data_IF_184312854796
#
_entry.id   IF_184312854796
#
_cell.length_a   1.000
_cell.length_b   1.000
_cell.length_c   1.000
_cell.angle_alpha   90.00
_cell.angle_beta   90.00
_cell.angle_gamma   90.00
#
_symmetry.space_group_name_H-M   'P 1'
#
loop_
_entity.id
_entity.type
_entity.pdbx_description
1 polymer ?
#
# COMPACT_ATOMS: atom_id res chain seq x y z
N UNK A 1 2.82 -5.62 13.79
CA UNK A 1 1.26 -5.03 13.95
C UNK A 1 1.26 -4.10 15.78
N UNK A 2 2.05 -5.35 16.41
CA UNK A 2 2.14 -4.69 17.90
C UNK A 2 3.77 -3.63 18.11
N UNK A 3 3.80 -2.70 17.59
CA UNK A 3 5.04 -2.00 18.16
C UNK A 3 5.83 -1.75 19.64
N UNK A 4 6.59 -2.37 19.49
CA UNK A 4 7.36 -2.49 21.14
C UNK A 4 7.69 -1.26 21.64
N UNK A 5 7.34 -0.12 20.81
CA UNK A 5 7.20 1.42 20.94
C UNK A 5 6.72 2.31 20.00
N UNK A 6 6.17 3.20 20.63
CA UNK A 6 4.89 4.18 19.33
C UNK A 6 6.05 5.25 19.09
N UNK A 7 7.01 5.79 19.96
CA UNK A 7 7.90 6.64 19.30
C UNK A 7 8.56 6.34 18.50
N UNK A 8 9.52 5.07 18.48
CA UNK A 8 9.93 4.45 17.27
C UNK A 8 9.24 3.75 16.29
N UNK A 9 7.65 3.25 16.50
CA UNK A 9 7.35 2.73 15.68
C UNK A 9 6.91 4.59 14.85
N UNK A 10 7.11 5.36 14.38
CA UNK A 10 7.04 6.80 13.67
C UNK A 10 8.46 6.91 12.47
N UNK A 11 9.47 6.00 13.12
CA UNK A 11 10.96 6.59 12.40
C UNK A 11 11.53 4.97 12.07
N UNK A 12 11.04 3.58 12.83
CA UNK A 12 11.37 2.43 12.77
C UNK A 12 10.72 1.73 12.76
N UNK A 13 10.87 0.56 11.77
CA UNK A 13 10.20 -0.64 11.86
C UNK A 13 11.18 -2.42 12.81
N UNK A 14 10.43 -3.55 13.04
CA UNK A 14 10.93 -4.48 13.60
C UNK A 14 11.39 -5.20 12.25
N UNK A 15 12.59 -5.46 12.13
CA UNK A 15 12.89 -6.36 10.54
C UNK A 15 13.64 -7.83 11.31
N UNK A 16 13.39 -9.07 10.83
CA UNK A 16 14.14 -10.32 10.95
C UNK A 16 15.24 -10.29 10.94
N UNK A 17 16.25 -10.22 10.99
CA UNK A 17 17.61 -10.64 10.39
C UNK A 17 18.11 -12.00 10.74
N UNK A 18 18.65 -12.68 10.12
CA UNK A 18 19.71 -13.87 9.97
C UNK A 18 20.83 -13.66 10.27
N UNK A 19 21.19 -14.12 11.46
CA UNK A 19 22.54 -14.28 11.97
C UNK A 19 23.47 -14.67 11.14
N UNK A 20 24.07 -14.50 10.65
CA UNK A 20 25.18 -15.19 9.62
C UNK A 20 26.19 -16.02 10.42
N UNK A 21 26.68 -16.95 10.52
CA UNK A 21 27.60 -17.69 11.83
C UNK A 21 29.00 -16.88 11.02
N UNK A 22 30.28 -16.53 11.94
CA UNK A 22 31.25 -15.95 12.13
C UNK A 22 32.05 -16.38 11.00
N UNK A 23 31.83 -17.53 11.01
CA UNK A 23 33.03 -18.41 9.61
C UNK A 23 32.78 -18.10 8.45
N UNK A 24 31.49 -17.53 8.04
CA UNK A 24 30.95 -16.93 6.94
C UNK A 24 31.66 -15.97 6.70
N UNK A 25 31.40 -14.94 7.56
CA UNK A 25 31.62 -13.06 7.45
C UNK A 25 33.15 -12.68 6.92
N UNK A 26 34.02 -13.48 7.21
CA UNK A 26 35.80 -13.28 6.90
C UNK A 26 36.09 -13.87 5.86
N UNK A 27 35.68 -14.66 5.32
CA UNK A 27 36.47 -15.69 4.50
C UNK A 27 35.65 -15.26 2.69
N UNK A 28 36.71 -15.04 1.90
CA UNK A 28 36.88 -13.94 0.69
C UNK A 28 36.16 -15.01 -0.56
N UNK A 29 36.36 -16.55 -0.12
CA UNK A 29 35.87 -17.69 -0.74
C UNK A 29 34.58 -17.51 -1.05
N UNK A 30 33.87 -17.30 -0.45
CA UNK A 30 31.99 -17.29 0.16
C UNK A 30 31.21 -16.08 -0.74
N UNK A 31 32.09 -14.80 -1.22
CA UNK A 31 31.65 -14.19 -1.63
C UNK A 31 30.81 -13.80 -2.97
N UNK A 32 30.61 -14.73 -3.39
CA UNK A 32 30.43 -14.74 -4.49
C UNK A 32 30.10 -16.29 -5.10
N UNK A 33 29.29 -17.23 -4.14
CA UNK A 33 28.05 -18.25 -4.65
C UNK A 33 27.44 -18.12 -3.63
N UNK A 34 26.11 -18.95 -4.27
CA UNK A 34 24.66 -19.00 -3.51
C UNK A 34 25.31 -20.30 -2.70
N UNK A 35 25.37 -20.53 -1.55
CA UNK A 35 25.37 -21.79 -0.54
C UNK A 35 24.35 -22.30 -0.14
N UNK A 36 24.09 -23.44 -0.02
CA UNK A 36 22.48 -24.34 0.29
C UNK A 36 22.90 -24.17 1.64
N UNK A 37 22.57 -23.64 2.73
CA UNK A 37 23.04 -23.83 4.56
C UNK A 37 22.29 -24.82 4.86
N UNK A 38 21.26 -24.87 4.00
CA UNK A 38 20.00 -26.17 4.66
C UNK A 38 20.65 -27.52 5.84
N UNK A 39 21.94 -27.83 4.88
CA UNK A 39 22.43 -28.91 5.42
C UNK A 39 23.35 -29.22 6.36
N UNK A 40 24.16 -27.48 6.46
CA UNK A 40 25.01 -27.54 7.59
C UNK A 40 24.58 -26.98 8.75
N UNK A 41 23.79 -26.44 9.03
CA UNK A 41 22.96 -25.62 9.94
C UNK A 41 21.25 -25.97 10.41
N UNK A 42 20.53 -26.75 11.10
CA UNK A 42 19.58 -27.51 11.06
C UNK A 42 18.72 -25.84 11.71
N UNK A 43 19.39 -25.14 12.41
CA UNK A 43 18.88 -23.90 13.25
C UNK A 43 19.13 -22.78 12.34
N UNK A 44 18.45 -21.76 12.50
CA UNK A 44 18.85 -20.35 11.95
C UNK A 44 18.73 -19.49 13.33
N UNK A 45 19.76 -18.31 13.68
CA UNK A 45 19.88 -17.57 15.04
C UNK A 45 18.93 -16.37 14.33
N UNK A 46 18.09 -15.93 14.83
CA UNK A 46 17.42 -14.61 14.27
C UNK A 46 17.85 -13.50 15.30
N UNK A 47 18.08 -12.49 15.43
CA UNK A 47 18.65 -11.19 15.84
C UNK A 47 17.09 -10.08 14.96
N UNK A 48 16.40 -9.48 15.75
CA UNK A 48 15.22 -8.40 15.80
C UNK A 48 15.91 -7.26 15.95
N UNK A 49 15.77 -6.26 14.33
CA UNK A 49 16.67 -5.70 14.57
C UNK A 49 15.61 -4.43 13.78
N UNK A 50 16.07 -2.95 14.45
CA UNK A 50 14.84 -1.85 14.07
C UNK A 50 15.89 -1.47 13.38
N UNK A 51 15.12 -1.02 11.59
CA UNK A 51 15.45 -0.44 10.29
C UNK A 51 14.90 0.76 11.26
N UNK A 52 15.79 2.15 11.28
CA UNK A 52 15.65 3.09 11.58
C UNK A 52 15.21 4.05 9.90
N UNK A 53 14.68 3.34 9.24
CA UNK A 53 14.13 3.95 7.64
C UNK A 53 13.25 4.30 6.83
N UNK A 54 12.07 3.68 7.90
CA UNK A 54 10.93 3.10 7.93
C UNK A 54 10.24 3.28 9.09
N UNK A 55 8.61 4.01 8.90
CA UNK A 55 7.56 3.97 9.36
C UNK A 55 6.72 3.05 9.81
N UNK A 56 6.47 1.81 11.02
CA UNK A 56 5.51 1.03 11.01
C UNK A 56 4.03 1.39 11.08
N UNK A 57 3.21 2.14 9.70
CA UNK A 57 2.24 2.63 10.04
C UNK A 57 1.13 1.48 10.30
N UNK A 58 0.55 0.17 10.21
CA UNK A 58 0.21 -0.75 10.34
C UNK A 58 0.09 -0.65 11.84
N UNK A 59 1.33 -0.95 12.71
CA UNK A 59 1.73 -0.79 14.22
C UNK A 59 0.73 0.45 14.46
N UNK A 60 0.86 1.65 13.99
CA UNK A 60 0.08 2.68 14.41
C UNK A 60 -1.04 2.47 13.90
N UNK A 61 -1.46 2.88 13.23
CA UNK A 61 -3.40 2.35 13.22
C UNK A 61 -3.95 1.50 14.08
N UNK A 62 -3.08 0.40 14.00
CA UNK A 62 -3.72 -0.91 15.04
C UNK A 62 -3.47 0.04 16.52
N UNK A 63 -2.78 0.88 16.70
CA UNK A 63 -2.55 1.80 18.03
C UNK A 63 -3.68 2.58 18.16
N UNK A 64 -3.82 3.51 17.01
CA UNK A 64 -4.94 4.70 16.84
C UNK A 64 -6.33 4.30 17.15
N UNK A 65 -6.54 2.73 16.76
CA UNK A 65 -8.15 2.63 16.58
C UNK A 65 -7.95 1.73 17.67
N UNK A 66 -7.35 1.58 18.64
CA UNK A 66 -7.91 1.09 20.04
C UNK A 66 -7.36 2.12 20.87
N UNK A 67 -7.12 2.96 20.57
CA UNK A 67 -6.60 4.35 21.30
C UNK A 67 -8.09 5.12 21.35
N UNK A 68 -8.80 5.10 19.80
CA UNK A 68 -9.65 5.57 19.69
C UNK A 68 -11.42 5.17 20.57
N UNK A 69 -11.34 3.60 20.54
CA UNK A 69 -12.00 2.66 20.70
C UNK A 69 -12.31 3.04 22.65
N UNK A 70 -10.67 2.96 23.07
CA UNK A 70 -10.66 3.37 24.28
C UNK A 70 -11.23 4.65 24.98
N UNK A 71 -10.49 5.88 24.27
CA UNK A 71 -11.01 7.15 24.59
C UNK A 71 -13.00 7.45 24.02
N UNK A 72 -13.57 6.45 23.40
CA UNK A 72 -14.92 6.55 23.21
C UNK A 72 -15.72 6.23 24.74
N UNK A 73 -15.21 4.35 24.78
CA UNK A 73 -15.35 4.28 25.69
C UNK A 73 -15.11 5.11 27.50
N UNK A 74 -14.34 6.25 27.75
CA UNK A 74 -14.16 6.97 28.88
C UNK A 74 -15.16 8.13 28.84
N UNK A 75 -16.58 8.16 27.89
CA UNK A 75 -17.20 8.93 27.48
C UNK A 75 -16.81 10.37 28.10
N UNK A 76 -17.76 11.57 28.81
CA UNK A 76 -17.08 12.62 28.99
C UNK A 76 -15.82 12.72 29.85
N UNK A 77 -15.43 11.98 29.96
CA UNK A 77 -13.70 11.97 30.48
C UNK A 77 -12.68 11.82 29.43
N UNK A 78 -13.11 10.98 28.09
CA UNK A 78 -12.45 10.99 27.05
C UNK A 78 -12.80 12.42 26.16
N UNK A 79 -13.49 13.40 26.28
CA UNK A 79 -13.60 14.44 25.17
C UNK A 79 -12.77 15.25 24.86
N UNK A 80 -12.18 15.54 26.04
CA UNK A 80 -11.22 16.31 25.72
C UNK A 80 -9.29 15.82 24.83
N UNK A 81 -9.55 14.55 24.92
CA UNK A 81 -8.33 13.98 23.59
C UNK A 81 -9.05 13.77 22.77
N UNK A 82 -10.39 13.34 22.64
CA UNK A 82 -11.30 13.42 21.14
C UNK A 82 -11.08 14.76 20.70
N UNK A 83 -11.68 15.88 21.55
CA UNK A 83 -11.18 17.01 20.77
C UNK A 83 -10.14 17.89 19.90
N UNK A 84 -8.68 17.13 21.26
CA UNK A 84 -7.68 17.51 20.81
C UNK A 84 -6.91 16.77 19.24
N UNK A 85 -7.63 15.37 19.37
CA UNK A 85 -7.28 14.58 18.29
C UNK A 85 -7.73 14.89 16.77
N UNK A 86 -9.19 15.56 16.62
CA UNK A 86 -10.24 15.99 16.27
C UNK A 86 -9.22 17.39 15.00
N UNK A 87 -9.13 18.58 15.98
CA UNK A 87 -8.20 19.64 16.02
C UNK A 87 -7.15 19.48 15.11
N UNK A 88 -6.33 18.29 15.20
CA UNK A 88 -4.93 17.69 15.28
C UNK A 88 -4.84 17.86 13.74
N UNK A 89 -5.88 16.51 13.35
CA UNK A 89 -6.63 16.27 11.94
C UNK A 89 -7.13 17.30 11.31
N UNK A 90 -7.98 18.30 12.08
CA UNK A 90 -8.23 19.44 10.78
C UNK A 90 -6.50 20.08 10.59
N UNK A 91 -6.23 20.52 11.49
CA UNK A 91 -4.94 21.05 11.35
C UNK A 91 -4.24 20.44 9.96
N UNK A 92 -3.69 18.78 9.93
CA UNK A 92 -3.25 18.20 9.35
C UNK A 92 -3.70 18.43 7.62
N UNK A 93 -4.91 18.63 7.65
CA UNK A 93 -5.67 18.64 6.32
C UNK A 93 -5.44 20.07 5.65
N UNK A 94 -5.23 20.82 6.52
CA UNK A 94 -5.14 22.20 5.83
C UNK A 94 -3.46 22.36 5.45
N UNK A 95 -2.12 21.69 6.25
CA UNK A 95 -1.01 21.14 5.70
C UNK A 95 -1.16 20.55 4.42
N UNK A 96 -2.19 19.95 4.14
CA UNK A 96 -1.95 18.96 3.02
C UNK A 96 -2.81 19.56 2.33
N UNK A 97 -3.58 20.81 1.99
CA UNK A 97 -3.90 21.41 1.39
C UNK A 97 -2.95 22.07 0.52
N UNK A 98 -1.74 22.52 1.51
CA UNK A 98 -0.87 23.34 0.65
C UNK A 98 0.07 22.54 -0.18
N UNK A 99 0.26 21.29 0.54
CA UNK A 99 1.12 20.18 -0.15
C UNK A 99 0.69 19.94 -1.64
N UNK A 100 -0.83 19.46 -1.20
CA UNK A 100 -1.81 19.48 -2.87
C UNK A 100 -1.39 20.61 -4.12
N UNK A 101 -1.54 21.94 -3.65
CA UNK A 101 -1.58 22.87 -4.22
C UNK A 101 0.44 23.07 -4.98
N UNK A 102 1.42 22.67 -4.00
CA UNK A 102 1.97 22.52 -5.19
C UNK A 102 2.20 21.07 -5.35
N UNK A 103 2.01 20.17 -5.44
CA UNK A 103 2.44 18.87 -5.93
C UNK A 103 1.85 18.73 -7.56
N UNK A 104 1.22 19.89 -8.17
CA UNK A 104 1.72 19.70 -9.59
C UNK A 104 2.84 19.73 -10.28
N UNK A 105 3.98 20.64 -9.80
CA UNK A 105 5.06 20.96 -9.86
C UNK A 105 6.21 19.85 -9.45
N UNK A 106 5.87 19.54 -8.39
CA UNK A 106 6.45 18.15 -7.94
C UNK A 106 6.63 17.18 -8.68
N UNK A 107 5.16 16.93 -8.58
CA UNK A 107 4.86 15.64 -9.85
C UNK A 107 5.58 15.56 -11.05
N UNK A 108 5.41 16.94 -12.01
CA UNK A 108 6.32 17.35 -12.98
C UNK A 108 7.68 17.04 -12.89
N UNK A 109 8.66 17.82 -11.75
CA UNK A 109 9.92 17.18 -11.75
C UNK A 109 10.32 15.91 -11.55
N UNK A 110 9.71 14.70 -10.98
CA UNK A 110 9.66 13.70 -10.49
C UNK A 110 8.87 12.77 -11.51
N UNK A 111 8.55 12.73 -12.69
CA UNK A 111 8.48 12.11 -14.19
C UNK A 111 9.58 12.75 -14.65
N UNK A 112 10.44 13.60 -14.73
CA UNK A 112 11.26 13.99 -15.50
C UNK A 112 12.84 13.45 -15.10
N UNK A 113 12.75 13.70 -13.74
CA UNK A 113 13.82 13.20 -13.70
C UNK A 113 14.43 11.65 -13.76
N UNK A 114 13.03 10.95 -14.06
CA UNK A 114 13.07 9.60 -14.10
C UNK A 114 13.15 9.02 -15.56
N UNK A 115 12.47 10.39 -16.12
CA UNK A 115 12.70 9.60 -17.67
C UNK A 115 14.04 10.24 -18.61
N UNK A 116 15.44 10.71 -17.43
CA UNK A 116 16.09 11.11 -17.54
C UNK A 116 17.49 10.06 -17.24
N UNK A 117 16.88 9.40 -16.66
CA UNK A 117 17.41 7.79 -15.79
C UNK A 117 17.49 6.75 -17.00
N UNK A 118 16.40 6.92 -17.94
CA UNK A 118 16.05 6.06 -18.89
C UNK A 118 17.11 5.92 -20.13
N UNK A 119 18.53 4.79 -19.88
CA UNK A 119 19.82 4.91 -20.70
C UNK A 119 19.06 4.39 -22.55
N UNK A 120 18.46 3.60 -22.64
CA UNK A 120 17.41 3.01 -23.44
C UNK A 120 16.46 2.37 -23.19
N UNK A 121 15.35 3.13 -24.17
CA UNK A 121 13.70 2.61 -24.28
C UNK A 121 13.88 1.16 -25.10
N UNK A 122 14.86 1.07 -26.07
CA UNK A 122 14.93 -0.20 -27.14
C UNK A 122 15.26 -1.01 -26.21
N UNK A 123 16.37 -0.72 -25.17
CA UNK A 123 17.02 -2.35 -24.86
C UNK A 123 15.96 -2.35 -23.68
N UNK A 124 14.87 -1.62 -22.65
CA UNK A 124 14.03 -1.89 -22.13
C UNK A 124 13.06 -3.20 -22.72
N UNK A 125 12.37 -2.88 -23.66
CA UNK A 125 11.84 -3.64 -24.95
C UNK A 125 12.35 -4.75 -25.30
N UNK A 126 13.37 -4.96 -25.87
CA UNK A 126 13.92 -6.22 -26.49
C UNK A 126 14.03 -7.61 -25.75
N UNK A 127 14.43 -7.37 -24.77
CA UNK A 127 14.48 -8.83 -24.19
C UNK A 127 13.33 -9.13 -23.29
N UNK A 128 12.99 -7.84 -22.35
CA UNK A 128 11.71 -7.92 -21.10
C UNK A 128 10.22 -7.20 -21.47
N UNK A 129 10.17 -6.81 -23.01
CA UNK A 129 8.80 -6.15 -23.36
C UNK A 129 7.43 -6.57 -23.30
N UNK A 130 8.23 -8.31 -23.29
CA UNK A 130 6.30 -9.22 -23.82
C UNK A 130 6.45 -9.53 -22.09
N UNK A 131 7.12 -9.17 -20.78
CA UNK A 131 6.64 -9.66 -19.28
C UNK A 131 6.58 -8.19 -19.34
N UNK A 132 6.72 -6.77 -19.68
CA UNK A 132 6.31 -6.23 -18.89
C UNK A 132 5.00 -5.57 -20.03
N UNK A 133 4.87 -5.49 -21.05
CA UNK A 133 3.15 -5.68 -21.83
C UNK A 133 2.77 -6.71 -20.87
N UNK A 134 2.48 -7.63 -20.34
CA UNK A 134 2.00 -8.35 -20.17
C UNK A 134 1.54 -8.08 -18.45
N UNK A 135 2.69 -7.74 -17.38
CA UNK A 135 2.12 -6.96 -16.53
C UNK A 135 1.12 -5.92 -16.74
N UNK A 136 1.54 -4.89 -17.45
CA UNK A 136 1.12 -3.91 -17.68
C UNK A 136 -0.63 -4.03 -18.47
N UNK A 137 -0.49 -4.72 -18.81
CA UNK A 137 -2.00 -5.48 -19.56
C UNK A 137 -2.90 -6.03 -18.22
N UNK A 138 -2.09 -6.71 -17.21
CA UNK A 138 -2.80 -7.35 -16.36
C UNK A 138 -2.97 -6.42 -15.34
N UNK A 139 -2.52 -5.22 -14.80
CA UNK A 139 -2.76 -4.00 -14.32
C UNK A 139 -3.86 -3.22 -14.81
N UNK A 140 -3.99 -3.24 -15.85
CA UNK A 140 -4.85 -2.51 -16.62
C UNK A 140 -6.60 -3.12 -16.40
N UNK A 141 -6.26 -4.48 -17.41
CA UNK A 141 -7.33 -5.05 -16.58
C UNK A 141 -8.33 -5.22 -15.77
N UNK A 142 -7.03 -5.20 -14.29
CA UNK A 142 -7.62 -5.50 -12.88
C UNK A 142 -8.28 -4.10 -12.91
N UNK A 143 -7.41 -3.08 -12.64
CA UNK A 143 -7.85 -1.50 -12.69
C UNK A 143 -9.04 -0.80 -13.44
N UNK A 144 -9.24 -1.14 -14.58
CA UNK A 144 -10.75 -0.87 -15.46
C UNK A 144 -11.59 -2.09 -15.77
N UNK A 145 -10.97 -2.89 -15.94
CA UNK A 145 -11.85 -3.96 -15.67
C UNK A 145 -12.41 -4.93 -14.41
N UNK A 146 -11.67 -5.83 -13.55
CA UNK A 146 -11.73 -6.22 -12.70
C UNK A 146 -12.60 -5.48 -11.67
N UNK A 147 -11.89 -4.26 -11.06
CA UNK A 147 -12.46 -3.19 -9.55
C UNK A 147 -13.39 -2.40 -10.37
N UNK A 148 -13.55 -2.37 -11.48
CA UNK A 148 -14.60 -1.42 -12.23
C UNK A 148 -15.96 -2.01 -11.83
N UNK A 149 -15.74 -3.60 -12.79
CA UNK A 149 -17.04 -4.49 -12.84
C UNK A 149 -17.52 -4.80 -11.14
N UNK A 150 -16.43 -5.04 -10.09
CA UNK A 150 -17.09 -5.10 -8.70
C UNK A 150 -17.66 -3.88 -8.34
N UNK A 151 -17.04 -3.13 -8.56
CA UNK A 151 -17.79 -1.04 -8.20
C UNK A 151 -18.99 -1.00 -9.03
N UNK A 152 -19.35 -1.69 -10.28
CA UNK A 152 -20.65 -1.32 -10.70
C UNK A 152 -21.49 -2.44 -10.70
N UNK A 153 -21.32 -3.79 -9.71
CA UNK A 153 -22.31 -4.55 -9.36
C UNK A 153 -22.63 -4.54 -7.91
N UNK A 154 -21.51 -3.74 -6.95
CA UNK A 154 -22.25 -3.27 -6.11
C UNK A 154 -23.27 -1.75 -5.78
N UNK A 155 -22.48 -1.04 -6.52
CA UNK A 155 -23.32 0.57 -6.74
C UNK A 155 -23.87 0.98 -7.83
N UNK A 156 -24.11 0.11 -8.73
CA UNK A 156 -24.80 0.27 -9.87
C UNK A 156 -24.32 1.41 -10.58
N UNK A 157 -23.31 2.25 -10.63
CA UNK A 157 -22.88 3.40 -10.87
C UNK A 157 -21.62 2.91 -11.48
N UNK A 158 -21.03 3.36 -12.98
CA UNK A 158 -19.71 3.16 -13.36
C UNK A 158 -18.45 3.94 -12.37
N UNK A 159 -17.59 3.65 -12.09
CA UNK A 159 -16.36 3.99 -11.53
C UNK A 159 -15.67 5.07 -12.02
N UNK A 160 -15.98 5.13 -13.72
CA UNK A 160 -14.99 6.02 -14.10
C UNK A 160 -15.27 7.53 -14.41
N UNK A 161 -16.40 7.89 -13.51
CA UNK A 161 -16.23 9.30 -13.00
C UNK A 161 -15.93 9.36 -11.84
N UNK A 162 -15.58 8.91 -10.86
CA UNK A 162 -14.35 8.52 -9.51
C UNK A 162 -13.36 8.18 -10.04
N UNK A 163 -13.06 7.81 -11.11
CA UNK A 163 -11.44 7.78 -11.31
C UNK A 163 -10.58 9.21 -11.77
N UNK A 164 -11.73 9.92 -12.41
CA UNK A 164 -11.50 10.87 -13.32
C UNK A 164 -11.02 12.17 -12.11
N UNK A 165 -12.32 11.83 -10.86
CA UNK A 165 -11.92 12.83 -9.90
C UNK A 165 -10.39 12.40 -9.03
N UNK A 166 -9.71 11.23 -9.09
CA UNK A 166 -9.01 10.88 -8.53
C UNK A 166 -7.34 11.44 -9.39
N UNK A 167 -8.29 11.60 -10.65
CA UNK A 167 -6.47 12.24 -11.07
C UNK A 167 -5.27 12.85 -10.85
N UNK A 168 -5.35 13.74 -9.93
CA UNK A 168 -4.46 14.09 -9.15
C UNK A 168 -3.62 12.89 -8.23
N UNK A 169 -3.96 12.63 -7.57
CA UNK A 169 -3.99 11.53 -6.62
C UNK A 169 -3.31 10.39 -7.38
N UNK A 170 -3.61 10.30 -8.63
CA UNK A 170 -3.18 8.85 -9.60
C UNK A 170 -2.20 9.42 -9.72
N UNK A 171 -1.65 10.70 -10.30
CA UNK A 171 -0.33 11.58 -11.13
C UNK A 171 0.43 11.51 -10.22
N UNK A 172 -0.15 11.73 -8.81
CA UNK A 172 1.09 11.98 -7.55
C UNK A 172 1.37 10.23 -7.09
N UNK A 173 1.00 9.24 -7.37
CA UNK A 173 1.07 8.07 -7.19
C UNK A 173 2.10 7.66 -8.09
N UNK A 174 1.81 7.75 -9.13
CA UNK A 174 2.47 7.27 -10.52
C UNK A 174 4.28 8.25 -9.71
N UNK A 175 4.25 9.71 -9.95
CA UNK A 175 5.61 10.22 -9.68
C UNK A 175 5.47 9.75 -8.36
N UNK A 176 5.86 9.53 -7.09
CA UNK A 176 5.92 8.92 -6.14
C UNK A 176 6.43 7.94 -5.83
N UNK A 177 5.59 7.00 -6.63
CA UNK A 177 5.91 5.12 -6.14
C UNK A 177 5.69 4.92 -5.23
N UNK A 178 4.42 5.56 -4.55
CA UNK A 178 4.53 5.00 -2.61
C UNK A 178 2.97 5.59 -2.75
N UNK A 179 2.72 4.35 -2.10
CA UNK A 179 0.91 4.69 -2.03
C UNK A 179 1.27 5.27 -0.02
N UNK A 180 1.53 4.94 0.39
CA UNK A 180 1.52 5.65 2.03
C UNK A 180 1.91 7.61 1.61
N UNK A 181 2.98 7.95 0.72
CA UNK A 181 3.48 9.18 0.29
C UNK A 181 2.17 9.69 -0.12
N UNK A 182 1.11 8.77 -0.81
CA UNK A 182 -0.03 9.59 -1.36
C UNK A 182 -1.33 9.37 -0.35
N UNK A 183 -1.20 8.92 0.43
CA UNK A 183 -2.23 8.79 1.57
C UNK A 183 -2.79 10.31 1.93
N UNK A 184 -2.91 11.43 2.30
CA UNK A 184 -2.84 12.44 2.73
C UNK A 184 -3.81 13.17 1.55
N UNK A 185 -2.89 13.51 0.43
CA UNK A 185 -4.30 13.68 -0.64
C UNK A 185 -5.15 12.66 -1.18
N UNK A 186 -5.16 11.46 -1.24
CA UNK A 186 -6.03 10.59 -1.47
C UNK A 186 -7.28 10.83 -0.42
N UNK A 187 -7.18 11.24 1.33
CA UNK A 187 -8.12 11.20 2.18
C UNK A 187 -8.74 12.83 1.76
N UNK A 188 -7.88 13.72 1.09
CA UNK A 188 -8.39 15.69 0.85
C UNK A 188 -9.33 15.17 -0.46
N UNK A 189 -8.87 14.53 -1.53
CA UNK A 189 -9.67 14.09 -2.50
C UNK A 189 -10.87 13.57 -2.25
N UNK A 190 -10.48 12.27 -1.80
CA UNK A 190 -12.32 11.51 -1.70
C UNK A 190 -13.22 12.45 -0.60
N UNK A 191 -12.66 13.20 0.74
CA UNK A 191 -13.51 14.15 1.32
C UNK A 191 -14.20 15.03 0.63
N UNK A 192 -13.05 15.48 -0.49
CA UNK A 192 -13.65 16.42 -1.23
C UNK A 192 -14.63 16.15 -2.53
N UNK A 193 -15.23 14.97 -2.53
CA UNK A 193 -15.60 14.15 -3.63
C UNK A 193 -16.85 13.64 -2.87
N UNK A 194 -17.29 13.64 -1.14
CA UNK A 194 -18.47 13.57 -0.60
C UNK A 194 -18.10 12.29 -0.09
N UNK A 195 -17.10 11.58 -0.04
CA UNK A 195 -16.82 10.31 1.13
C UNK A 195 -16.48 10.87 2.68
N UNK A 196 -17.49 10.33 3.70
CA UNK A 196 -17.69 10.59 4.41
C UNK A 196 -15.92 10.20 5.55
N UNK A 197 -15.58 11.73 6.07
CA UNK A 197 -14.45 11.63 6.76
C UNK A 197 -14.12 10.36 7.40
N UNK A 198 -15.30 9.65 8.44
CA UNK A 198 -14.93 8.39 9.39
C UNK A 198 -14.14 7.00 8.53
N UNK A 199 -14.44 7.35 6.96
CA UNK A 199 -14.82 6.37 5.97
C UNK A 199 -13.26 6.60 5.63
N UNK A 200 -12.95 7.73 5.35
CA UNK A 200 -11.52 8.00 4.77
C UNK A 200 -10.20 7.83 5.25
N UNK A 201 -10.39 8.49 6.87
CA UNK A 201 -9.36 8.20 7.56
C UNK A 201 -9.50 6.81 8.31
N UNK A 202 -10.62 5.53 8.09
CA UNK A 202 -10.25 4.60 8.27
C UNK A 202 -9.45 3.55 7.18
N UNK A 203 -10.15 3.55 6.14
CA UNK A 203 -9.85 2.72 4.73
C UNK A 203 -8.81 2.82 4.30
N UNK A 204 -8.14 4.17 3.99
CA UNK A 204 -6.81 4.33 2.81
C UNK A 204 -5.86 4.18 3.83
N UNK A 205 -5.35 4.50 5.64
CA UNK A 205 -4.09 4.29 5.85
C UNK A 205 -4.52 2.50 5.88
N UNK A 206 -5.28 2.12 6.48
CA UNK A 206 -5.65 0.23 6.56
C UNK A 206 -5.09 -0.29 4.81
N UNK A 207 -5.57 0.54 3.80
CA UNK A 207 -5.40 -0.10 2.26
C UNK A 207 -4.09 0.39 1.79
N UNK A 208 -3.21 1.47 2.08
CA UNK A 208 -2.09 1.47 1.52
C UNK A 208 -1.32 0.69 2.03
N UNK A 209 -1.50 -0.14 3.24
CA UNK A 209 -0.58 -1.50 3.53
C UNK A 209 -0.89 -2.59 3.31
N UNK A 210 -1.87 -3.21 3.64
CA UNK A 210 -2.82 -4.23 3.38
C UNK A 210 -3.08 -4.58 2.03
N UNK A 211 -3.34 -3.72 1.34
CA UNK A 211 -4.52 -3.97 -0.01
C UNK A 211 -3.48 -3.51 -1.88
N UNK A 212 -2.25 -4.53 -1.74
CA UNK A 212 -1.42 -4.39 -2.47
C UNK A 212 -1.63 -5.27 -4.24
N UNK A 213 -2.69 -5.25 -4.46
CA UNK A 213 -3.25 -5.61 -5.80
C UNK A 213 -2.43 -6.15 -6.72
N UNK A 214 -1.82 -4.79 -7.19
CA UNK A 214 -0.61 -4.74 -7.92
C UNK A 214 0.52 -5.04 -7.80
N UNK A 215 1.03 -5.61 -6.58
CA UNK A 215 1.64 -5.96 -6.30
C UNK A 215 2.14 -7.77 -6.50
N UNK A 216 1.00 -8.06 -6.01
CA UNK A 216 0.19 -9.86 -5.64
C UNK A 216 0.57 -9.81 -7.16
N UNK A 217 -0.12 -9.16 -8.17
CA UNK A 217 -0.48 -9.30 -9.80
C UNK A 217 1.04 -9.45 -10.45
N UNK A 218 1.87 -8.42 -10.03
CA UNK A 218 3.09 -8.37 -10.26
C UNK A 218 3.98 -9.49 -9.96
N UNK A 219 4.10 -9.80 -8.33
CA UNK A 219 4.85 -11.27 -8.46
C UNK A 219 4.50 -12.16 -9.12
N UNK A 220 3.48 -12.52 -8.82
CA UNK A 220 2.50 -14.03 -10.06
C UNK A 220 3.09 -13.87 -11.17
N UNK A 221 2.88 -12.80 -11.68
CA UNK A 221 3.44 -12.51 -13.48
C UNK A 221 4.77 -13.02 -13.27
N UNK A 222 5.71 -12.64 -12.88
CA UNK A 222 6.71 -12.46 -12.36
C UNK A 222 7.63 -13.90 -11.97
N UNK A 223 6.68 -14.99 -11.65
CA UNK A 223 7.16 -16.23 -11.13
C UNK A 223 6.79 -17.05 -12.48
N UNK A 224 5.87 -16.83 -12.94
CA UNK A 224 5.51 -17.61 -14.06
C UNK A 224 6.36 -17.16 -15.19
N UNK A 225 6.57 -15.81 -15.21
CA UNK A 225 7.90 -15.83 -16.09
C UNK A 225 9.09 -16.34 -15.91
N UNK A 226 9.52 -16.27 -14.93
CA UNK A 226 10.92 -16.90 -14.09
C UNK A 226 10.54 -18.61 -14.62
N UNK A 227 9.72 -19.23 -14.31
CA UNK A 227 9.57 -20.44 -14.28
C UNK A 227 9.66 -21.07 -16.47
N UNK A 228 9.04 -20.31 -16.74
CA UNK A 228 8.33 -20.14 -18.57
C UNK A 228 10.40 -19.95 -19.17
N UNK A 229 10.72 -19.08 -18.71
CA UNK A 229 12.08 -18.93 -19.29
C UNK A 229 13.27 -19.98 -18.59
N UNK A 230 13.21 -20.61 -17.74
CA UNK A 230 13.74 -21.79 -17.65
C UNK A 230 13.54 -23.23 -17.90
N UNK A 231 12.42 -23.00 -19.08
CA UNK A 231 11.31 -24.29 -19.34
C UNK A 231 10.95 -25.25 -18.30
N UNK A 232 10.40 -24.75 -17.19
CA UNK A 232 9.74 -25.09 -16.34
C UNK A 232 8.35 -24.89 -16.48
N UNK A 233 7.49 -26.36 -16.68
CA UNK A 233 6.28 -26.63 -16.65
C UNK A 233 5.78 -26.16 -15.66
N UNK A 234 4.89 -25.56 -15.68
CA UNK A 234 3.95 -24.89 -13.72
C UNK A 234 3.37 -25.56 -14.32
N UNK A 235 2.47 -26.82 -13.10
CA UNK A 235 1.21 -27.27 -13.15
C UNK A 235 0.51 -26.08 -12.78
N UNK A 236 -0.76 -26.68 -12.97
CA UNK A 236 -1.85 -25.83 -12.22
C UNK A 236 -2.09 -25.63 -10.53
N UNK A 237 -1.45 -26.78 -10.06
CA UNK A 237 -1.44 -26.96 -8.42
C UNK A 237 -0.18 -25.58 -7.59
N UNK A 238 0.75 -25.61 -8.86
CA UNK A 238 1.77 -24.41 -8.42
C UNK A 238 1.23 -22.99 -8.84
N UNK A 239 0.85 -23.13 -9.98
CA UNK A 239 0.13 -21.67 -10.27
C UNK A 239 -1.02 -20.77 -9.49
N UNK A 240 -1.36 -22.27 -8.81
CA UNK A 240 -2.36 -21.86 -7.11
C UNK A 240 -1.58 -21.09 -6.43
N UNK A 241 -0.40 -22.07 -6.21
CA UNK A 241 0.56 -21.62 -4.69
C UNK A 241 0.72 -20.56 -4.99
N UNK A 242 1.23 -20.04 -6.01
CA UNK A 242 1.63 -18.95 -6.59
C UNK A 242 0.98 -17.77 -6.39
N UNK A 243 -0.12 -17.87 -6.56
CA UNK A 243 -1.46 -16.55 -6.29
C UNK A 243 -1.46 -16.72 -4.85
N UNK A 244 -1.78 -17.33 -3.92
CA UNK A 244 -1.80 -17.73 -2.43
C UNK A 244 -0.66 -16.89 -1.91
N UNK A 245 0.23 -17.33 -2.13
CA UNK A 245 1.31 -16.51 -1.98
C UNK A 245 1.31 -15.34 -1.71
N UNK A 246 1.78 -15.28 -3.04
CA UNK A 246 1.94 -13.46 -3.78
C UNK A 246 0.81 -12.57 -3.13
N UNK A 247 -0.63 -13.52 -3.19
CA UNK A 247 -1.74 -12.35 -2.02
C UNK A 247 -1.20 -12.16 -0.46
N UNK A 248 -0.90 -13.85 0.10
CA UNK A 248 -0.16 -13.39 1.49
C UNK A 248 1.11 -12.25 1.76
N UNK A 249 1.74 -12.60 0.72
CA UNK A 249 3.41 -12.02 0.65
C UNK A 249 2.69 -10.16 0.57
N UNK A 250 2.03 -10.19 -0.50
CA UNK A 250 1.53 -8.44 -0.79
C UNK A 250 0.70 -7.78 0.86
N UNK A 251 0.26 -8.77 1.55
CA UNK A 251 -0.38 -8.17 3.43
C UNK A 251 1.25 -8.07 3.94
N UNK A 252 2.01 -9.06 3.74
CA UNK A 252 3.10 -8.89 4.54
C UNK A 252 3.80 -7.69 4.20
N UNK A 253 3.62 -7.36 3.05
CA UNK A 253 4.94 -6.14 2.68
C UNK A 253 5.09 -5.05 3.19
N UNK A 254 3.96 -5.03 4.29
CA UNK A 254 4.00 -3.48 4.70
C UNK A 254 4.89 -3.15 6.08
N UNK A 255 5.80 -4.09 5.82
CA UNK A 255 7.05 -4.35 7.12
C UNK A 255 7.85 -4.14 6.61
N UNK A 256 7.87 -4.63 5.65
CA UNK A 256 9.65 -4.87 5.08
C UNK A 256 10.66 -3.70 3.71
N UNK A 257 11.50 -2.84 4.60
CA UNK A 257 12.17 -2.11 3.25
C UNK A 257 12.22 -2.73 2.04
N UNK A 258 11.82 -2.20 1.23
CA UNK A 258 12.15 -2.83 -0.56
C UNK A 258 11.43 -4.12 -0.21
N UNK A 259 10.21 -3.93 -0.12
CA UNK A 259 9.54 -5.32 0.48
C UNK A 259 8.99 -6.06 -1.26
N UNK A 260 8.75 -5.53 -2.11
CA UNK A 260 9.21 -6.14 -3.24
C UNK A 260 10.15 -7.28 -3.51
N UNK A 261 11.20 -7.20 -2.83
CA UNK A 261 12.23 -7.91 -3.59
C UNK A 261 12.36 -9.08 -2.71
N UNK A 262 11.99 -8.77 -1.77
CA UNK A 262 11.78 -9.87 -0.47
C UNK A 262 10.72 -10.66 -0.53
N UNK A 263 9.42 -10.43 -0.45
CA UNK A 263 8.20 -11.09 -1.18
C UNK A 263 8.36 -11.93 -2.26
N UNK A 264 8.88 -11.10 -3.44
CA UNK A 264 9.15 -12.17 -4.66
C UNK A 264 10.13 -13.11 -4.61
N UNK A 265 10.67 -12.96 -3.36
CA UNK A 265 11.98 -14.64 -3.18
C UNK A 265 10.75 -15.44 -2.68
N UNK A 266 10.10 -15.08 -1.88
CA UNK A 266 8.99 -15.89 -1.10
C UNK A 266 8.31 -16.52 -1.90
N UNK A 267 7.69 -15.84 -2.60
CA UNK A 267 7.01 -16.34 -4.06
C UNK A 267 7.72 -17.30 -4.59
N UNK A 268 9.21 -16.85 -5.62
CA UNK A 268 9.73 -17.43 -6.14
C UNK A 268 9.76 -19.62 -5.43
N UNK A 269 10.00 -19.43 -3.93
CA UNK A 269 10.62 -20.28 -3.24
C UNK A 269 9.46 -21.05 -3.19
N UNK A 270 8.57 -21.27 -2.93
CA UNK A 270 7.43 -21.76 -3.16
C UNK A 270 7.11 -22.93 -4.19
N UNK A 271 7.31 -22.37 -4.88
CA UNK A 271 7.53 -23.39 -6.08
C UNK A 271 8.84 -24.14 -6.76
N UNK A 272 9.68 -23.51 -5.85
CA UNK A 272 11.57 -23.62 -5.95
C UNK A 272 12.19 -23.20 -7.08
N UNK A 273 11.66 -22.31 -7.35
CA UNK A 273 12.53 -21.15 -8.60
C UNK A 273 13.43 -20.40 -7.70
N UNK A 274 14.91 -20.70 -8.59
CA UNK A 274 15.98 -19.79 -7.67
C UNK A 274 16.02 -18.16 -7.86
N UNK A 275 16.13 -17.82 -6.67
CA UNK A 275 16.10 -16.13 -6.16
C UNK A 275 16.90 -15.29 -6.97
N UNK A 276 17.98 -15.71 -7.45
CA UNK A 276 19.16 -15.10 -8.24
C UNK A 276 18.74 -14.98 -9.73
N UNK A 277 17.59 -15.12 -10.31
CA UNK A 277 17.02 -14.19 -11.49
C UNK A 277 16.34 -13.76 -11.10
N UNK A 278 15.77 -12.87 -9.87
CA UNK A 278 15.08 -11.88 -9.82
C UNK A 278 15.83 -10.77 -10.53
N UNK A 279 17.27 -10.40 -10.31
CA UNK A 279 18.10 -9.57 -10.54
C UNK A 279 17.59 -9.38 -12.35
N UNK A 280 17.18 -9.93 -13.49
CA UNK A 280 16.39 -9.82 -14.25
C UNK A 280 15.75 -8.92 -14.66
N UNK A 281 14.22 -8.81 -13.82
CA UNK A 281 13.42 -8.19 -13.83
C UNK A 281 13.34 -6.64 -13.67
N UNK A 282 14.41 -6.53 -12.07
CA UNK A 282 14.77 -5.11 -11.31
C UNK A 282 15.46 -4.44 -12.13
N UNK A 283 15.42 -4.53 -13.37
CA UNK A 283 15.96 -3.99 -14.64
C UNK A 283 14.81 -2.76 -15.28
N UNK A 284 13.80 -3.69 -15.34
CA UNK A 284 12.44 -2.56 -15.34
C UNK A 284 11.47 -2.91 -14.27
N UNK A 285 11.60 -3.12 -13.28
CA UNK A 285 10.60 -2.79 -11.84
C UNK A 285 10.52 -1.04 -11.42
N UNK A 286 11.40 -0.76 -11.84
CA UNK A 286 11.45 1.09 -11.65
C UNK A 286 9.85 1.50 -12.31
N UNK A 287 10.07 1.13 -13.64
CA UNK A 287 8.85 1.48 -14.05
C UNK A 287 7.29 1.00 -13.52
N UNK A 288 7.45 -0.56 -14.08
CA UNK A 288 6.79 -1.38 -13.15
C UNK A 288 5.90 -0.88 -11.82
N UNK A 289 6.71 -0.45 -11.05
CA UNK A 289 6.37 -0.13 -9.89
C UNK A 289 5.48 1.19 -9.33
N UNK A 290 5.41 1.94 -10.49
CA UNK A 290 4.79 3.05 -10.12
C UNK A 290 3.42 2.63 -10.90
N UNK A 291 2.75 2.05 -12.21
CA UNK A 291 1.92 1.38 -12.47
C UNK A 291 0.82 0.94 -11.66
N UNK A 292 1.92 -0.13 -11.14
CA UNK A 292 1.40 -1.03 -9.13
C UNK A 292 0.77 -0.32 -8.26
N UNK A 293 1.65 0.79 -7.45
CA UNK A 293 1.34 1.75 -7.16
C UNK A 293 -0.08 2.23 -7.32
N UNK A 294 -0.12 2.98 -8.48
CA UNK A 294 -1.28 3.70 -9.13
C UNK A 294 -2.47 2.77 -8.83
N UNK A 295 -2.29 1.34 -9.41
CA UNK A 295 -3.59 0.82 -9.78
C UNK A 295 -3.72 0.39 -7.99
N UNK A 296 -2.34 -0.01 -7.01
CA UNK A 296 -3.24 -0.30 -5.27
C UNK A 296 -3.77 1.28 -4.98
N UNK A 297 -3.37 2.42 -5.32
CA UNK A 297 -4.55 3.66 -4.68
C UNK A 297 -5.63 3.71 -5.17
N UNK A 298 -5.73 3.21 -6.35
CA UNK A 298 -6.91 3.41 -7.22
C UNK A 298 -7.81 2.47 -6.54
N UNK A 299 -7.49 1.04 -5.96
CA UNK A 299 -8.17 0.17 -5.59
C UNK A 299 -8.79 0.53 -4.17
N UNK A 300 -8.07 1.53 -3.12
CA UNK A 300 -8.36 2.26 -2.41
C UNK A 300 -9.07 3.10 -1.92
N UNK A 301 -8.90 4.08 -2.76
CA UNK A 301 -9.85 4.85 -3.48
C UNK A 301 -11.52 4.04 -3.40
N UNK A 302 -11.02 3.54 -4.90
CA UNK A 302 -12.99 2.88 -4.97
C UNK A 302 -13.38 2.05 -3.91
N UNK A 303 -12.39 1.67 -3.03
CA UNK A 303 -12.89 0.80 -1.78
C UNK A 303 -13.53 1.47 -0.79
N UNK A 304 -13.04 2.79 -0.43
CA UNK A 304 -13.43 3.32 0.23
C UNK A 304 -14.60 4.21 -0.01
N UNK A 305 -14.80 4.50 -0.95
CA UNK A 305 -16.34 5.12 -2.06
C UNK A 305 -17.37 3.74 -1.91
N UNK A 306 -16.96 2.74 -1.96
CA UNK A 306 -17.54 1.47 -1.64
C UNK A 306 -18.20 1.11 -0.50
N UNK A 307 -17.10 1.04 0.67
CA UNK A 307 -17.77 0.93 2.28
C UNK A 307 -18.66 2.07 2.48
N UNK A 308 -18.46 3.36 2.20
CA UNK A 308 -19.02 4.36 2.30
C UNK A 308 -20.64 4.20 1.96
N UNK A 309 -20.83 3.99 0.46
CA UNK A 309 -21.73 3.66 -0.20
C UNK A 309 -22.83 2.13 1.04
N UNK A 310 -22.11 1.53 1.55
CA UNK A 310 -22.28 0.26 1.61
C UNK A 310 -22.59 0.66 3.30
N UNK A 311 -22.21 1.49 3.84
CA UNK A 311 -22.26 1.53 5.33
C UNK A 311 -23.24 3.28 5.27
N UNK A 312 -23.68 3.24 4.48
CA UNK A 312 -24.54 4.94 4.53
C UNK A 312 -25.78 4.87 5.16
N UNK A 313 -26.48 3.15 5.69
CA UNK A 313 -27.19 3.59 6.51
C UNK A 313 -26.48 3.76 7.85
N UNK A 314 -25.61 3.32 8.24
CA UNK A 314 -24.67 3.46 9.73
C UNK A 314 -24.42 4.19 9.78
N UNK A 315 -23.98 5.56 8.98
CA UNK A 315 -23.20 6.85 9.16
C UNK A 315 -24.01 7.54 9.42
N UNK A 316 -25.25 7.21 8.56
CA UNK A 316 -26.71 8.16 9.43
C UNK A 316 -27.29 7.93 10.41
N UNK A 317 -27.07 6.60 10.77
CA UNK A 317 -27.46 6.61 12.48
C UNK A 317 -26.80 6.86 13.08
N UNK A 318 -25.53 7.15 13.33
CA UNK A 318 -24.19 7.42 14.01
C UNK A 318 -24.39 9.15 14.41
N UNK A 319 -24.66 9.71 12.93
CA UNK A 319 -24.84 10.96 12.90
C UNK A 319 -25.93 11.49 13.58
N UNK A 320 -27.04 10.88 13.63
CA UNK A 320 -28.60 11.22 14.40
C UNK A 320 -28.47 11.00 16.00
N UNK A 321 -27.49 10.06 16.41
CA UNK A 321 -26.79 9.95 17.88
C UNK A 321 -25.96 10.91 18.25
N UNK A 322 -24.76 11.30 17.08
CA UNK A 322 -24.08 12.49 17.92
C UNK A 322 -25.03 13.81 17.61
N UNK A 323 -26.08 13.92 16.87
CA UNK A 323 -26.57 15.29 17.31
C UNK A 323 -27.45 14.83 18.30
N UNK A 324 -28.48 13.98 18.62
CA UNK A 324 -29.13 13.60 20.52
C UNK A 324 -28.05 14.14 21.39
N UNK A 325 -26.39 13.53 21.16
CA UNK A 325 -25.78 13.78 22.43
C UNK A 325 -25.22 15.37 22.25
N UNK A 326 -25.46 15.93 21.25
CA UNK A 326 -24.38 17.06 20.95
C UNK A 326 -24.93 18.69 22.12
N UNK A 327 -24.39 19.07 22.79
CA UNK A 327 -24.69 20.02 23.58
C UNK A 327 -24.96 21.35 22.06
N UNK A 328 -25.93 22.43 22.72
CA UNK A 328 -26.60 23.29 22.04
C UNK A 328 -25.59 24.28 21.08
N UNK A 329 -24.07 24.10 21.48
CA UNK A 329 -23.20 24.82 20.70
C UNK A 329 -23.00 24.02 19.77
N UNK A 330 -22.64 22.93 20.34
CA UNK A 330 -22.06 21.80 18.90
C UNK A 330 -23.08 21.48 17.80
N UNK A 331 -24.42 21.59 17.82
CA UNK A 331 -25.52 21.70 17.35
C UNK A 331 -25.63 22.91 16.04
N UNK A 332 -24.66 24.35 16.39
CA UNK A 332 -24.91 25.16 15.34
C UNK A 332 -23.43 25.19 14.40
N UNK A 333 -22.50 23.73 14.88
CA UNK A 333 -22.15 23.58 13.95
C UNK A 333 -21.95 22.46 12.64
N UNK A 334 -22.73 21.70 13.68
CA UNK A 334 -23.17 20.66 12.76
C UNK A 334 -24.10 20.29 11.70
N UNK A 335 -25.11 21.47 12.18
CA UNK A 335 -26.28 22.21 11.33
C UNK A 335 -25.43 22.80 10.22
N UNK A 336 -24.06 23.70 10.48
CA UNK A 336 -23.68 24.34 9.51
C UNK A 336 -22.54 22.85 7.98
N UNK A 337 -22.23 22.40 8.72
CA UNK A 337 -21.24 21.70 8.16
C UNK A 337 -22.59 20.65 6.69
N UNK A 338 -23.92 20.29 7.05
CA UNK A 338 -24.72 19.90 6.38
C UNK A 338 -25.61 21.08 5.29
N UNK A 339 -24.83 22.48 5.05
CA UNK A 339 -25.84 22.82 4.69
C UNK A 339 -24.69 23.40 3.19
N UNK A 340 -23.58 22.78 3.45
CA UNK A 340 -22.66 22.44 2.45
C UNK A 340 -22.97 21.51 1.21
N UNK A 341 -24.47 20.55 1.13
CA UNK A 341 -24.53 19.32 0.44
C UNK A 341 -24.72 19.87 -0.91
#
# INVERSE_FOLDING_TARGET
MFPPNLVEATIAQSVIKIIVPEEYKANPRFSNKTFNLKDQYPYWAFEEKLEMKSTNVLGLVTFSVILGITIGKMRERGKPLLVFFETLSEAMMIITGWVIWLSPLGVFFLVIAQIMEISSFAALLGQLGLYFGTVLLGLFLHGFGTLSVIYFVCTRTLPFRTIAGLSQVLATAFGTASSSATMPITIQTLDGMGVDPRVTRFVIPVGATINMDGTALYEAVAAIFIAQRNGLELGIGQAAAICVTATAASIGAAGIPQAGLVTMVMVLDTVGLPADQISIILAVDWLLDRFRTTINVMCDSLGARLVDMLSAADLRSMADVDKANADPHELVEIVKGDTHV
#
